data_IF_849684257940
#
_entry.id   IF_849684257940
#
_cell.length_a   1.000
_cell.length_b   1.000
_cell.length_c   1.000
_cell.angle_alpha   90.00
_cell.angle_beta   90.00
_cell.angle_gamma   90.00
#
_symmetry.space_group_name_H-M   'P 1'
#
loop_
_entity.id
_entity.type
_entity.pdbx_description
1 polymer ?
#
# COMPACT_ATOMS: atom_id res chain seq x y z
N UNK A 1 -6.21 16.91 28.93
CA UNK A 1 -4.86 15.66 28.62
C UNK A 1 -6.08 14.56 28.65
N UNK A 2 -6.07 14.14 27.22
CA UNK A 2 -6.38 13.13 26.38
C UNK A 2 -5.04 11.71 26.18
N UNK A 3 -4.29 11.03 26.88
CA UNK A 3 -3.23 10.34 26.50
C UNK A 3 -4.68 8.97 25.94
N UNK A 4 -5.46 9.30 25.04
CA UNK A 4 -5.75 7.24 24.55
C UNK A 4 -4.21 7.56 22.83
N UNK A 5 -3.21 7.42 23.11
CA UNK A 5 -2.53 6.65 22.81
C UNK A 5 -2.92 5.11 23.16
N UNK A 6 -3.94 4.33 22.23
CA UNK A 6 -4.18 3.34 22.03
C UNK A 6 -3.26 3.07 20.83
N UNK A 7 -2.54 2.18 21.15
CA UNK A 7 -1.47 1.15 20.03
C UNK A 7 -2.37 0.87 19.04
N UNK A 8 -2.95 1.75 17.91
CA UNK A 8 -4.00 1.16 17.26
C UNK A 8 -3.35 0.40 16.00
N UNK A 9 -2.70 -0.86 16.43
CA UNK A 9 -2.19 -1.79 14.99
C UNK A 9 -3.01 -2.73 14.18
N UNK A 10 -4.22 -1.92 14.04
CA UNK A 10 -5.32 -2.26 13.98
C UNK A 10 -5.08 -2.48 12.03
N UNK A 11 -5.14 -1.18 11.31
CA UNK A 11 -4.50 -1.21 10.06
C UNK A 11 -3.47 -1.95 9.60
N UNK A 12 -2.11 -2.15 9.85
CA UNK A 12 -1.15 -3.24 10.03
C UNK A 12 -1.34 -4.44 10.38
N UNK A 13 -2.18 -4.81 11.30
CA UNK A 13 -2.49 -5.95 11.50
C UNK A 13 -3.65 -7.15 10.27
N UNK A 14 -4.10 -5.88 9.77
CA UNK A 14 -5.51 -6.33 8.47
C UNK A 14 -4.44 -6.25 7.30
N UNK A 15 -2.89 -5.31 7.51
CA UNK A 15 -2.55 -6.09 6.22
C UNK A 15 -1.31 -6.70 6.48
N UNK A 16 -1.02 -7.15 7.69
CA UNK A 16 0.04 -8.24 7.41
C UNK A 16 -1.06 -9.70 7.53
N UNK A 17 -2.22 -9.66 7.87
CA UNK A 17 -3.41 -10.68 7.47
C UNK A 17 -3.34 -10.44 6.11
N UNK A 18 -3.36 -9.43 5.34
CA UNK A 18 -3.89 -9.08 4.13
C UNK A 18 -2.41 -10.13 3.28
N UNK A 19 -1.54 -10.09 3.66
CA UNK A 19 -0.24 -10.84 2.95
C UNK A 19 -0.50 -12.77 3.81
N UNK A 20 -1.47 -12.98 4.27
CA UNK A 20 -1.25 -13.96 5.04
C UNK A 20 -2.74 -15.21 4.38
N UNK A 21 -3.45 -14.52 4.00
CA UNK A 21 -4.67 -14.98 3.87
C UNK A 21 -4.60 -15.29 2.32
N UNK A 22 -5.02 -16.78 1.86
CA UNK A 22 -5.67 -17.34 0.75
C UNK A 22 -6.73 -17.34 0.27
N UNK A 23 -7.78 -16.76 1.36
CA UNK A 23 -9.16 -15.96 0.63
C UNK A 23 -8.38 -15.02 0.29
N UNK A 24 -9.40 -14.57 -1.43
CA UNK A 24 -8.96 -13.77 -2.31
C UNK A 24 -10.46 -12.57 -1.24
N UNK A 25 -11.15 -12.62 -1.34
CA UNK A 25 -12.40 -12.32 -0.85
C UNK A 25 -11.88 -11.14 0.25
N UNK A 26 -11.33 -12.05 1.46
CA UNK A 26 -10.86 -11.37 2.20
C UNK A 26 -10.07 -10.21 2.25
N UNK A 27 -9.07 -10.67 1.19
CA UNK A 27 -8.01 -9.94 1.22
C UNK A 27 -8.21 -8.81 0.26
N UNK A 28 -9.16 -9.10 -1.24
CA UNK A 28 -9.57 -7.26 -1.40
C UNK A 28 -10.26 -6.52 -0.62
N UNK A 29 -11.50 -7.25 0.42
CA UNK A 29 -11.71 -6.26 1.83
C UNK A 29 -10.80 -5.76 2.37
N UNK A 30 -10.05 -6.35 2.75
CA UNK A 30 -8.66 -5.71 3.91
C UNK A 30 -7.83 -4.75 3.26
N UNK A 31 -7.38 -5.13 2.05
CA UNK A 31 -6.97 -3.65 1.01
C UNK A 31 -7.68 -2.42 0.77
N UNK A 32 -9.24 -2.44 0.63
CA UNK A 32 -9.86 -1.66 0.06
C UNK A 32 -10.02 -0.88 1.10
N UNK A 33 -10.21 -1.35 2.85
CA UNK A 33 -10.66 -0.51 3.96
C UNK A 33 -9.38 0.13 3.85
N UNK A 34 -7.85 -0.54 3.96
CA UNK A 34 -6.75 0.22 3.71
C UNK A 34 -6.21 1.38 3.07
N UNK A 35 -6.93 1.04 1.80
CA UNK A 35 -6.73 1.95 0.85
C UNK A 35 -7.60 3.57 0.95
N UNK A 36 -8.83 3.12 1.28
CA UNK A 36 -10.00 4.62 1.80
C UNK A 36 -9.49 5.12 3.39
N UNK A 37 -8.76 4.39 3.78
CA UNK A 37 -8.03 4.93 5.79
C UNK A 37 -6.79 6.04 5.12
N UNK A 38 -6.16 5.23 4.09
CA UNK A 38 -4.51 5.76 3.66
C UNK A 38 -5.28 6.93 2.94
N UNK A 39 -5.98 7.24 2.69
CA UNK A 39 -6.96 8.17 1.87
C UNK A 39 -7.35 9.99 2.77
N UNK A 40 -7.22 9.28 4.31
CA UNK A 40 -7.58 10.29 5.37
C UNK A 40 -6.38 10.70 5.96
N UNK A 41 -5.68 11.93 5.67
CA UNK A 41 -4.90 12.45 6.22
C UNK A 41 -4.70 11.99 7.93
N UNK A 42 -5.62 12.31 8.99
CA UNK A 42 -5.00 11.53 10.27
C UNK A 42 -4.48 10.41 10.46
N UNK A 43 -5.02 9.33 9.31
CA UNK A 43 -4.61 8.23 8.93
C UNK A 43 -3.02 7.84 8.51
N UNK A 44 -2.98 8.40 7.41
CA UNK A 44 -1.80 8.41 7.05
C UNK A 44 -0.73 9.50 7.56
N UNK A 45 -0.90 10.26 8.64
CA UNK A 45 0.42 10.15 9.78
C UNK A 45 0.18 9.49 10.43
N UNK A 46 -0.77 8.21 11.04
CA UNK A 46 -0.51 7.01 11.68
C UNK A 46 0.24 6.37 11.09
N UNK A 47 -0.10 5.62 9.66
CA UNK A 47 0.69 4.96 8.99
C UNK A 47 2.21 5.32 8.93
N UNK A 48 2.42 6.48 8.21
CA UNK A 48 3.87 7.13 8.61
C UNK A 48 4.81 7.07 10.03
N UNK A 49 4.20 7.25 11.20
CA UNK A 49 4.54 7.54 12.75
C UNK A 49 4.80 5.98 13.32
N UNK A 50 3.96 5.04 13.00
CA UNK A 50 3.64 3.96 13.77
C UNK A 50 4.79 2.69 12.96
N UNK A 51 5.15 2.88 11.94
CA UNK A 51 6.16 1.67 11.52
C UNK A 51 6.09 1.72 9.92
N UNK A 52 5.99 3.17 9.01
CA UNK A 52 5.82 2.98 7.70
C UNK A 52 6.83 2.56 6.63
N UNK A 53 7.60 2.22 7.39
CA UNK A 53 8.46 1.05 6.35
C UNK A 53 8.25 -0.09 6.39
N UNK A 54 7.38 -0.78 7.74
CA UNK A 54 6.23 -2.40 7.05
C UNK A 54 6.13 -1.88 6.49
N UNK A 55 4.88 -0.88 7.00
CA UNK A 55 3.77 -0.58 5.68
C UNK A 55 3.62 -1.08 3.57
N UNK A 56 4.73 -0.04 3.87
CA UNK A 56 5.59 -0.13 2.53
C UNK A 56 5.87 -1.30 2.17
N UNK A 57 6.64 -2.35 2.82
CA UNK A 57 7.13 -3.72 2.72
C UNK A 57 6.16 -4.54 2.78
N UNK A 58 5.05 -4.58 3.47
CA UNK A 58 3.63 -5.78 3.19
C UNK A 58 3.28 -4.93 1.79
N UNK A 59 2.88 -3.87 1.66
CA UNK A 59 1.85 -3.40 0.27
C UNK A 59 3.08 -3.87 -0.84
N UNK A 60 4.24 -3.83 -0.52
CA UNK A 60 5.72 -4.53 -1.93
C UNK A 60 5.20 -5.87 -1.96
N UNK A 61 5.19 -6.54 -1.11
CA UNK A 61 5.03 -7.95 -0.65
C UNK A 61 4.10 -8.47 -1.55
N UNK A 62 2.63 -8.11 -1.41
CA UNK A 62 1.79 -8.32 -2.24
C UNK A 62 1.40 -7.88 -3.72
N UNK A 63 1.92 -6.91 -4.36
CA UNK A 63 2.19 -6.30 -5.40
C UNK A 63 3.52 -7.41 -6.05
N UNK A 64 4.16 -8.31 -5.31
CA UNK A 64 5.47 -9.12 -5.73
C UNK A 64 5.01 -11.11 -5.46
N UNK A 65 3.67 -11.07 -5.59
CA UNK A 65 3.18 -12.11 -5.49
C UNK A 65 3.30 -12.91 -6.46
N UNK A 66 3.28 -14.43 -6.51
CA UNK A 66 3.64 -15.47 -7.72
C UNK A 66 2.94 -16.29 -7.32
N UNK A 67 1.36 -16.73 -8.25
CA UNK A 67 0.92 -16.00 -9.39
C UNK A 67 0.72 -14.50 -8.77
N UNK A 68 0.65 -13.47 -9.66
CA UNK A 68 0.42 -11.97 -9.34
C UNK A 68 -1.46 -12.14 -8.78
N UNK A 69 -1.62 -11.34 -7.82
CA UNK A 69 -3.11 -11.14 -7.14
C UNK A 69 -4.08 -10.89 -8.28
N UNK A 70 -5.28 -10.97 -8.14
CA UNK A 70 -6.55 -10.27 -9.17
C UNK A 70 -6.35 -8.12 -9.26
N UNK A 71 -6.53 -7.90 -10.01
CA UNK A 71 -6.85 -6.87 -9.93
C UNK A 71 -7.50 -5.97 -9.09
N UNK A 72 -8.07 -6.28 -8.11
CA UNK A 72 -9.04 -5.73 -7.10
C UNK A 72 -8.21 -5.38 -5.90
N UNK A 73 -7.28 -6.85 -5.97
CA UNK A 73 -6.21 -6.13 -4.96
C UNK A 73 -4.85 -5.45 -5.44
N UNK A 74 -4.99 -5.64 -6.60
CA UNK A 74 -3.66 -4.76 -6.93
C UNK A 74 -4.06 -2.69 -7.15
N UNK A 75 -5.30 -2.79 -7.59
CA UNK A 75 -5.70 -1.74 -7.17
C UNK A 75 -5.74 -0.81 -5.92
N UNK A 76 -6.37 -1.72 -5.01
CA UNK A 76 -5.84 -1.42 -3.44
C UNK A 76 -5.30 -1.42 -2.93
N UNK A 77 -3.77 -2.01 -3.29
CA UNK A 77 -2.57 -2.34 -2.84
C UNK A 77 -2.05 -0.73 -3.55
N UNK A 78 -2.36 -0.85 -4.74
CA UNK A 78 -1.72 0.34 -5.57
C UNK A 78 -2.39 1.97 -4.94
N UNK A 79 -3.41 2.01 -4.81
CA UNK A 79 -4.03 3.13 -4.30
C UNK A 79 -3.13 3.64 -2.35
N UNK A 80 -3.26 2.16 -1.69
CA UNK A 80 -3.19 2.45 -0.44
C UNK A 80 -1.27 2.77 -0.52
N UNK A 81 -0.94 2.20 -1.37
CA UNK A 81 1.09 3.04 -1.21
C UNK A 81 0.89 4.20 -2.30
N UNK A 82 -0.28 4.48 -3.26
CA UNK A 82 -0.10 6.23 -3.74
C UNK A 82 -0.30 6.87 -2.76
N UNK A 83 -1.40 6.69 -1.88
CA UNK A 83 -1.82 7.69 -0.68
C UNK A 83 -1.01 8.13 0.54
N UNK A 84 -0.29 6.82 0.68
CA UNK A 84 1.17 6.91 2.10
C UNK A 84 2.29 7.60 1.27
N UNK A 85 2.60 7.44 -0.06
CA UNK A 85 3.69 8.49 -0.40
C UNK A 85 3.51 9.42 -0.53
N UNK A 86 2.20 10.18 -0.99
CA UNK A 86 1.79 11.36 -1.04
C UNK A 86 2.54 12.54 0.15
N UNK A 87 3.20 12.95 -0.21
CA UNK A 87 3.78 14.10 0.35
C UNK A 87 4.53 13.68 1.80
N UNK A 88 4.87 12.43 1.63
CA UNK A 88 5.85 11.45 2.67
C UNK A 88 6.99 11.32 2.01
N UNK A 89 8.34 12.10 1.95
CA UNK A 89 9.59 12.27 1.69
C UNK A 89 10.08 11.14 2.28
N UNK A 90 10.14 10.66 3.29
CA UNK A 90 10.71 9.54 4.28
C UNK A 90 10.02 8.39 3.46
N UNK A 91 8.46 7.83 2.95
CA UNK A 91 8.40 6.94 2.55
C UNK A 91 8.48 6.84 0.99
N UNK A 92 8.57 7.68 0.46
CA UNK A 92 9.20 8.01 -0.95
C UNK A 92 10.30 7.05 -1.44
N UNK A 93 11.17 7.75 -0.10
CA UNK A 93 12.80 7.27 -0.64
C UNK A 93 13.20 5.61 0.31
N UNK A 94 11.74 5.38 0.94
CA UNK A 94 11.68 3.84 1.14
C UNK A 94 11.33 3.02 0.41
N UNK A 95 10.28 3.58 -0.30
CA UNK A 95 9.83 3.00 -1.57
C UNK A 95 10.68 2.64 -2.64
N UNK A 96 11.65 3.59 -2.94
CA UNK A 96 12.94 3.69 -3.80
C UNK A 96 13.89 2.79 -3.49
N UNK A 97 13.93 2.38 -2.35
CA UNK A 97 15.45 1.44 -1.27
C UNK A 97 14.86 0.27 -1.94
N UNK A 98 13.37 -0.10 -1.91
CA UNK A 98 12.92 -1.47 -1.81
C UNK A 98 12.51 -1.69 -3.46
N UNK A 99 13.14 -1.33 -4.49
CA UNK A 99 12.88 -1.46 -6.30
C UNK A 99 11.43 -1.30 -6.02
N UNK A 100 10.79 -0.39 -5.43
CA UNK A 100 9.55 -0.50 -5.58
C UNK A 100 8.96 -0.11 -6.95
N UNK A 101 9.58 0.89 -7.55
CA UNK A 101 9.50 1.98 -8.68
C UNK A 101 9.73 0.80 -10.26
N UNK A 102 10.50 0.25 -10.16
CA UNK A 102 10.65 -1.00 -10.89
C UNK A 102 9.40 -2.09 -11.11
N UNK A 103 9.09 -2.53 -9.89
CA UNK A 103 7.36 -3.42 -10.11
C UNK A 103 6.67 -2.35 -10.36
N UNK A 104 6.57 -1.07 -10.44
CA UNK A 104 5.71 -0.52 -10.53
C UNK A 104 5.69 0.26 -12.22
N UNK A 105 7.16 -0.23 -12.49
CA UNK A 105 7.37 -0.01 -14.23
C UNK A 105 6.57 -1.12 -14.67
N UNK A 106 6.93 -2.66 -14.40
CA UNK A 106 6.85 -4.05 -14.49
C UNK A 106 5.07 -3.57 -15.14
N UNK A 107 4.15 -3.55 -13.84
CA UNK A 107 3.02 -3.71 -13.41
C UNK A 107 2.35 -2.28 -14.34
N UNK A 108 2.88 -0.98 -14.44
CA UNK A 108 2.28 -0.21 -15.64
C UNK A 108 2.74 -0.35 -17.07
N UNK A 109 3.35 -1.77 -17.62
CA UNK A 109 3.29 -1.85 -18.93
C UNK A 109 2.84 -3.34 -19.55
N UNK A 110 2.13 -4.35 -18.51
CA UNK A 110 1.46 -5.48 -18.60
C UNK A 110 0.23 -5.90 -17.80
N UNK A 111 -0.14 -4.95 -16.67
CA UNK A 111 -1.67 -4.83 -16.11
C UNK A 111 -2.33 -4.42 -17.21
N UNK A 112 -3.51 -4.42 -17.07
CA UNK A 112 -4.83 -3.64 -18.00
C UNK A 112 -5.10 -2.55 -17.58
N UNK A 113 -5.55 -1.38 -17.87
CA UNK A 113 -5.37 -0.35 -18.30
C UNK A 113 -5.57 0.75 -17.14
N UNK A 114 -6.88 -0.24 -16.24
CA UNK A 114 -6.96 0.83 -15.04
C UNK A 114 -5.99 0.93 -13.56
N UNK A 115 -5.41 -0.90 -13.96
CA UNK A 115 -4.16 -0.62 -12.71
C UNK A 115 -2.79 0.03 -13.16
N UNK A 116 -2.47 -0.55 -14.82
CA UNK A 116 -1.55 0.26 -14.90
C UNK A 116 -1.54 1.87 -14.63
N UNK A 117 -2.44 2.42 -14.87
CA UNK A 117 -2.52 4.17 -15.07
C UNK A 117 -2.38 4.60 -13.40
N UNK A 118 -3.12 3.33 -12.30
CA UNK A 118 -2.71 3.74 -11.30
C UNK A 118 -1.33 3.48 -10.50
N UNK A 119 -0.72 2.19 -11.22
CA UNK A 119 1.08 1.95 -11.13
C UNK A 119 1.63 3.16 -11.43
N UNK A 120 1.26 3.53 -12.51
CA UNK A 120 1.88 5.06 -13.03
C UNK A 120 1.70 6.19 -12.36
N UNK A 121 0.50 6.65 -11.61
CA UNK A 121 0.45 7.47 -11.15
C UNK A 121 1.57 7.25 -9.69
N UNK A 122 0.89 5.86 -9.09
CA UNK A 122 1.87 5.70 -7.66
C UNK A 122 3.27 5.69 -8.39
N UNK A 123 3.89 5.34 -9.61
CA UNK A 123 5.81 5.64 -9.46
C UNK A 123 5.67 7.07 -9.87
N UNK A 124 4.74 7.99 -9.95
CA UNK A 124 4.96 9.84 -10.25
C UNK A 124 5.13 10.26 -9.09
N UNK A 125 4.80 10.08 -8.10
CA UNK A 125 5.04 10.47 -6.24
C UNK A 125 6.25 9.89 -5.63
N UNK A 126 7.08 8.89 -6.59
CA UNK A 126 8.57 8.57 -5.89
C UNK A 126 9.74 9.52 -7.12
N UNK A 127 9.26 10.96 -7.05
CA UNK A 127 10.22 12.18 -7.77
C UNK A 127 10.47 12.90 -6.72
#
# INVERSE_FOLDING_TARGET
>A
MLRFFVECKGPETALAQATHTSDTTVKVGMLGLIAILSGRGASRETFARCEGKNFVYCLAKILFEDPPPPSDCLLNTLWALGNVMEGDETIQATAAQHDIGVLLLHIARVAEREVATTAARAMGLMC
#
